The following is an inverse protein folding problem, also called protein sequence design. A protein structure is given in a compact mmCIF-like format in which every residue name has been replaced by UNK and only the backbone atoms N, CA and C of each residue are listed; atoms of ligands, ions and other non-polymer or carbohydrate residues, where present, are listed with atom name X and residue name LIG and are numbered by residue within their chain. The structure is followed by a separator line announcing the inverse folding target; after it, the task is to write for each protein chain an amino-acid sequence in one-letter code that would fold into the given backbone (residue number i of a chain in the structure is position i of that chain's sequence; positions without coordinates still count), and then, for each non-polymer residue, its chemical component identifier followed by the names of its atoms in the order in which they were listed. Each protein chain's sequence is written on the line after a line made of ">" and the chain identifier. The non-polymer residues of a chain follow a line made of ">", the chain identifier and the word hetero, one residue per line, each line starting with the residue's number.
data_IF_649264483544
#
_entry.id   IF_649264483544
#
_cell.length_a   1.000
_cell.length_b   1.000
_cell.length_c   1.000
_cell.angle_alpha   90.00
_cell.angle_beta   90.00
_cell.angle_gamma   90.00
#
_symmetry.space_group_name_H-M   'P 1'
#
loop_
_entity.id
_entity.type
_entity.pdbx_description
1 polymer ?
#
# COMPACT_ATOMS: atom_id res chain seq x y z
N UNK A 1 1.97 -13.77 0.88
CA UNK A 1 1.69 -13.65 -0.48
C UNK A 1 1.44 -11.90 -0.63
N UNK A 2 2.40 -11.31 -1.88
CA UNK A 2 2.38 -10.22 -2.32
C UNK A 2 1.02 -9.65 -3.27
N UNK A 3 0.54 -8.44 -3.09
CA UNK A 3 -0.46 -8.24 -3.54
C UNK A 3 0.01 -7.51 -4.86
N UNK A 4 -0.63 -8.29 -5.89
CA UNK A 4 -0.44 -7.36 -7.15
C UNK A 4 -1.70 -6.64 -7.93
N UNK A 5 -1.19 -5.79 -8.17
CA UNK A 5 -2.12 -4.79 -9.06
C UNK A 5 -1.04 -4.95 -10.68
N UNK A 6 -2.29 -4.71 -11.96
CA UNK A 6 -1.83 -4.13 -13.05
C UNK A 6 -2.43 -2.91 -13.25
N UNK A 7 -1.94 -2.66 -14.28
CA UNK A 7 -2.11 -1.12 -15.37
C UNK A 7 -1.99 -1.17 -16.39
N UNK A 8 -2.52 -0.53 -17.33
CA UNK A 8 -1.88 0.15 -18.54
C UNK A 8 -1.92 1.85 -18.78
N UNK A 9 -0.40 1.84 -18.81
CA UNK A 9 -0.18 3.27 -18.66
C UNK A 9 0.73 3.68 -20.60
N UNK A 10 0.62 4.68 -21.29
CA UNK A 10 1.55 5.28 -22.68
C UNK A 10 2.78 5.13 -22.03
N UNK A 11 3.54 4.82 -22.73
CA UNK A 11 5.00 4.64 -22.74
C UNK A 11 5.43 6.35 -22.51
N UNK A 12 6.45 6.46 -21.90
CA UNK A 12 7.42 7.42 -21.15
C UNK A 12 7.77 7.32 -20.06
N UNK A 13 8.34 8.07 -19.38
CA UNK A 13 8.80 8.14 -18.17
C UNK A 13 7.87 8.90 -17.15
N UNK A 14 8.05 8.51 -15.52
CA UNK A 14 7.40 8.51 -14.59
C UNK A 14 8.08 8.83 -13.41
N UNK A 15 7.61 9.62 -12.18
CA UNK A 15 8.31 10.24 -11.32
C UNK A 15 7.49 10.06 -9.89
N UNK A 16 6.37 9.08 -10.55
CA UNK A 16 5.89 9.14 -8.67
C UNK A 16 4.18 8.00 -8.73
N UNK A 17 4.27 7.44 -8.39
CA UNK A 17 3.02 6.58 -7.92
C UNK A 17 2.14 7.09 -6.37
N UNK A 18 1.14 7.54 -6.81
CA UNK A 18 0.11 7.53 -6.09
C UNK A 18 -1.18 6.35 -5.92
N UNK A 19 -1.46 5.97 -4.69
CA UNK A 19 -2.27 5.45 -4.31
C UNK A 19 -3.09 5.66 -3.28
N UNK A 20 -4.46 5.67 -3.93
CA UNK A 20 -5.60 6.03 -2.71
C UNK A 20 -5.83 4.78 -1.56
N UNK A 21 -5.90 5.54 0.01
CA UNK A 21 -6.40 4.27 0.40
C UNK A 21 -7.88 4.56 1.52
N UNK A 22 -9.14 4.08 0.67
CA UNK A 22 -10.25 4.25 1.25
C UNK A 22 -10.45 3.98 2.67
N UNK A 23 -9.78 2.34 2.92
CA UNK A 23 -10.36 2.09 4.12
C UNK A 23 -9.16 1.30 4.94
N UNK A 24 -9.22 1.10 6.09
CA UNK A 24 -8.50 -0.19 7.09
C UNK A 24 -9.04 -0.39 7.97
N UNK A 25 -8.87 -2.01 8.56
CA UNK A 25 -8.92 -2.35 9.74
C UNK A 25 -8.26 -3.22 10.38
N UNK A 26 -7.85 -3.16 11.75
CA UNK A 26 -7.24 -4.20 11.91
C UNK A 26 -8.27 -5.38 12.89
N UNK A 27 -7.56 -6.83 12.06
CA UNK A 27 -8.64 -8.13 12.47
C UNK A 27 -7.48 -8.83 13.42
N UNK A 28 -7.93 -9.19 13.91
CA UNK A 28 -7.26 -10.20 15.45
C UNK A 28 -8.15 -12.13 15.09
N UNK A 29 -7.82 -12.63 14.90
CA UNK A 29 -8.69 -13.76 14.56
C UNK A 29 -7.43 -14.80 14.59
N UNK A 30 -7.91 -16.32 14.30
CA UNK A 30 -6.60 -17.56 14.25
C UNK A 30 -6.19 -17.23 12.69
N UNK A 31 -5.37 -18.12 12.84
CA UNK A 31 -4.77 -18.02 11.25
C UNK A 31 -5.39 -18.08 9.69
N UNK A 32 -6.08 -17.54 8.85
CA UNK A 32 -6.23 -17.81 7.82
C UNK A 32 -7.30 -16.38 7.44
N UNK A 33 -7.68 -16.74 6.79
CA UNK A 33 -9.06 -15.37 5.55
C UNK A 33 -9.46 -14.88 7.43
N UNK A 34 -9.83 -13.55 7.36
CA UNK A 34 -10.33 -13.22 8.30
C UNK A 34 -11.97 -13.70 8.29
N UNK A 35 -12.28 -13.81 9.72
CA UNK A 35 -13.87 -14.19 9.76
C UNK A 35 -14.45 -13.37 10.43
N UNK A 36 -15.92 -13.42 9.88
CA UNK A 36 -16.75 -12.35 10.23
C UNK A 36 -16.73 -12.29 12.14
N UNK A 37 -16.68 -13.54 12.95
CA UNK A 37 -16.45 -13.37 14.29
C UNK A 37 -14.72 -13.07 14.57
N UNK A 38 -14.29 -12.62 14.36
CA UNK A 38 -12.94 -11.83 14.17
C UNK A 38 -12.87 -10.38 15.08
N UNK A 39 -12.44 -10.26 15.98
CA UNK A 39 -12.45 -8.87 16.72
C UNK A 39 -11.66 -8.03 15.67
N UNK A 40 -12.60 -7.36 15.44
CA UNK A 40 -12.23 -5.95 14.41
C UNK A 40 -12.42 -4.18 14.89
N UNK A 41 -11.19 -3.74 14.20
CA UNK A 41 -10.98 -2.30 15.26
C UNK A 41 -10.63 -1.58 14.22
N UNK A 42 -11.50 -0.49 13.12
CA UNK A 42 -11.59 0.73 12.49
C UNK A 42 -10.03 1.43 12.80
N UNK A 43 -9.16 1.03 10.93
CA UNK A 43 -8.52 2.40 11.16
C UNK A 43 -8.95 3.88 11.02
N UNK A 44 -8.53 4.43 10.96
CA UNK A 44 -8.89 6.30 10.88
C UNK A 44 -7.21 5.98 9.79
N UNK A 45 -8.01 6.97 8.83
CA UNK A 45 -7.18 7.12 7.37
C UNK A 45 -7.19 8.47 7.43
N UNK A 46 -6.35 9.35 7.96
CA UNK A 46 -6.22 11.01 8.09
C UNK A 46 -5.97 11.18 6.55
N UNK A 47 -4.93 10.67 5.82
CA UNK A 47 -4.63 10.96 4.37
C UNK A 47 -5.61 9.70 3.80
N UNK A 48 -5.23 9.86 2.56
CA UNK A 48 -6.37 9.09 1.60
C UNK A 48 -5.36 8.65 0.87
N UNK A 49 -4.16 9.54 0.42
CA UNK A 49 -3.11 9.28 -0.07
C UNK A 49 -2.02 8.67 -0.18
N UNK A 50 -1.09 7.92 -0.36
CA UNK A 50 0.34 7.36 -0.31
C UNK A 50 0.80 8.18 -1.95
N UNK A 51 2.01 8.34 -1.37
CA UNK A 51 2.71 9.24 -2.41
C UNK A 51 4.56 8.63 -2.23
N UNK A 52 4.62 7.58 -3.23
CA UNK A 52 5.57 7.17 -3.76
C UNK A 52 6.90 8.03 -4.65
N UNK A 53 7.89 8.50 -4.51
CA UNK A 53 8.28 9.14 -5.43
C UNK A 53 9.38 8.39 -5.78
N UNK A 54 9.33 8.26 -7.29
CA UNK A 54 10.28 7.29 -7.74
C UNK A 54 10.24 7.30 -9.45
N UNK A 55 11.56 7.20 -10.16
CA UNK A 55 11.97 7.54 -10.94
C UNK A 55 11.62 6.08 -11.91
N UNK A 56 10.75 5.40 -13.36
CA UNK A 56 10.67 4.52 -13.66
C UNK A 56 10.71 5.03 -15.38
N UNK A 57 10.96 4.01 -15.98
CA UNK A 57 10.20 4.30 -17.45
C UNK A 57 9.27 3.18 -17.26
N UNK A 58 7.97 3.31 -19.08
CA UNK A 58 7.21 2.38 -19.33
C UNK A 58 7.55 2.21 -20.88
N UNK A 59 8.63 1.60 -21.37
CA UNK A 59 8.61 1.39 -22.62
C UNK A 59 7.43 1.10 -23.77
N UNK A 60 7.69 1.35 -24.79
CA UNK A 60 6.49 1.09 -25.97
C UNK A 60 6.16 -0.65 -25.94
N UNK A 61 5.26 -1.21 -25.86
CA UNK A 61 5.31 -2.63 -25.79
C UNK A 61 5.42 -3.15 -24.11
N UNK A 62 5.99 -2.45 -23.48
CA UNK A 62 6.76 -3.05 -22.35
C UNK A 62 6.21 -3.30 -21.28
N UNK A 63 6.94 -3.69 -20.27
CA UNK A 63 6.15 -3.76 -18.82
C UNK A 63 7.06 -3.33 -17.84
N UNK A 64 6.91 -2.69 -16.69
CA UNK A 64 7.25 -2.08 -15.60
C UNK A 64 6.71 -2.73 -14.39
N UNK A 65 7.39 -3.41 -13.91
CA UNK A 65 7.38 -4.29 -12.49
C UNK A 65 7.61 -3.20 -11.21
N UNK A 66 6.85 -3.12 -10.22
CA UNK A 66 7.57 -1.86 -9.17
C UNK A 66 7.03 -2.88 -8.15
N UNK A 67 8.08 -3.41 -6.95
CA UNK A 67 7.52 -4.05 -5.60
C UNK A 67 8.25 -3.10 -4.71
N UNK A 68 6.71 -2.76 -4.22
CA UNK A 68 6.56 -2.13 -2.81
C UNK A 68 6.17 -2.72 -1.42
N UNK A 69 6.83 -2.46 -0.38
CA UNK A 69 7.22 -2.80 0.54
C UNK A 69 6.09 -2.09 1.51
N UNK A 70 5.23 -2.36 2.43
CA UNK A 70 4.20 -1.83 3.33
C UNK A 70 4.93 -2.61 4.31
N UNK A 71 5.53 -1.22 5.57
CA UNK A 71 5.89 -1.92 7.00
C UNK A 71 4.50 -1.64 7.45
N UNK A 72 4.17 -2.07 7.89
CA UNK A 72 2.61 -2.90 8.72
C UNK A 72 2.83 -1.98 10.04
N UNK A 73 3.95 -2.46 10.88
CA UNK A 73 4.03 -2.10 11.66
C UNK A 73 4.42 -0.64 12.25
N UNK A 74 5.51 0.41 11.40
CA UNK A 74 6.13 1.45 11.31
C UNK A 74 4.52 2.38 10.62
N UNK A 75 3.46 1.53 10.10
CA UNK A 75 2.44 1.85 9.33
C UNK A 75 1.40 2.55 10.42
N UNK A 76 1.03 1.48 11.61
CA UNK A 76 0.40 1.53 12.43
C UNK A 76 0.35 2.44 13.45
N UNK A 77 -0.40 3.34 14.12
CA UNK A 77 -0.17 4.32 14.77
C UNK A 77 -1.15 3.92 16.01
N UNK A 78 -0.95 4.43 17.62
CA UNK A 78 -1.78 3.83 18.30
C UNK A 78 -2.35 5.33 19.46
N UNK A 79 -3.27 5.76 19.28
CA UNK A 79 -3.41 7.36 19.55
C UNK A 79 -4.46 7.04 20.99
N UNK A 80 -3.91 7.26 22.22
CA UNK A 80 -4.66 7.47 22.84
C UNK A 80 -5.66 8.75 23.03
N UNK A 81 -6.94 8.88 23.06
CA UNK A 81 -8.06 9.56 23.30
C UNK A 81 -8.92 8.90 24.71
N UNK A 82 -7.86 9.83 25.71
CA UNK A 82 -8.66 9.44 27.17
C UNK A 82 -8.63 7.56 27.57
N UNK A 83 -9.39 6.74 27.99
CA UNK A 83 -9.68 5.77 28.23
C UNK A 83 -9.72 4.71 26.82
N UNK A 84 -9.55 5.58 25.61
CA UNK A 84 -10.35 4.60 24.45
C UNK A 84 -8.57 4.53 23.36
N UNK A 85 -8.41 3.52 23.57
CA UNK A 85 -7.22 3.94 21.97
C UNK A 85 -7.79 3.83 20.58
N UNK A 86 -7.09 4.70 20.00
CA UNK A 86 -7.52 5.00 18.62
C UNK A 86 -6.79 4.56 17.50
N UNK A 87 -6.87 3.89 16.41
CA UNK A 87 -5.62 3.35 15.67
C UNK A 87 -5.48 4.20 14.29
N UNK A 88 -4.79 4.55 13.79
CA UNK A 88 -4.38 5.71 13.26
C UNK A 88 -3.61 4.78 12.17
N UNK A 89 -3.58 4.68 10.60
CA UNK A 89 -2.83 4.41 9.46
C UNK A 89 -2.23 5.66 9.05
N UNK A 90 -1.23 5.46 9.37
CA UNK A 90 0.36 6.13 8.37
C UNK A 90 1.29 5.27 7.78
N UNK A 91 0.69 4.99 6.75
CA UNK A 91 1.62 4.12 5.72
C UNK A 91 2.86 4.92 5.53
N UNK A 92 4.11 3.81 5.80
CA UNK A 92 5.13 3.83 5.35
C UNK A 92 5.29 2.67 4.21
N UNK A 93 5.58 3.15 3.39
CA UNK A 93 5.75 2.67 1.61
C UNK A 93 7.37 2.63 1.05
N UNK A 94 8.15 1.23 1.44
CA UNK A 94 9.10 1.26 0.34
C UNK A 94 9.75 0.41 -0.58
N UNK A 95 10.27 1.67 -1.20
CA UNK A 95 10.80 1.50 -2.90
C UNK A 95 11.54 -0.41 -2.99
N UNK A 96 11.25 -1.38 -2.95
CA UNK A 96 11.94 -2.66 -2.96
C UNK A 96 13.04 -2.70 -4.05
N UNK A 97 11.94 -2.69 -5.57
CA UNK A 97 12.45 -3.30 -6.56
C UNK A 97 12.11 -2.59 -7.66
N UNK A 98 12.23 -2.11 -8.75
CA UNK A 98 12.49 -1.91 -10.02
C UNK A 98 12.77 -2.79 -11.32
N UNK A 99 11.90 -3.68 -11.89
CA UNK A 99 12.27 -3.66 -13.34
C UNK A 99 11.46 -3.50 -14.41
N UNK A 100 12.52 -3.46 -15.24
CA UNK A 100 11.65 -2.97 -16.71
C UNK A 100 11.92 -3.84 -17.81
N UNK A 101 11.25 -4.45 -18.38
CA UNK A 101 11.06 -4.79 -19.46
C UNK A 101 10.78 -4.52 -21.19
N UNK A 102 11.81 -4.09 -21.83
CA UNK A 102 11.39 -3.52 -22.75
C UNK A 102 10.44 -4.15 -23.75
N UNK A 103 9.27 -3.52 -24.25
CA UNK A 103 8.22 -4.30 -25.57
C UNK A 103 8.96 -4.66 -26.50
N UNK A 104 8.66 -5.97 -27.16
CA UNK A 104 9.49 -6.83 -28.34
C UNK A 104 8.93 -6.05 -29.61
#
# INVERSE_FOLDING_TARGET
>A
MPLTFTTTLPAGTYNQIRMAVISGEIVFGPAGPPDPSDLRYPLTVPSDEIKTHLHFEVADGGTTQITLDLDAKNSIHIIKKGKKDVYQLRPVVNVVEVVEEPGN
#
